data_IF_874034081404
#
_entry.id   IF_874034081404
#
_cell.length_a   1.000
_cell.length_b   1.000
_cell.length_c   1.000
_cell.angle_alpha   90.00
_cell.angle_beta   90.00
_cell.angle_gamma   90.00
#
_symmetry.space_group_name_H-M   'P 1'
#
loop_
_entity.id
_entity.type
_entity.pdbx_description
1 polymer ?
#
# COMPACT_ATOMS: atom_id res chain seq x y z
N UNK A 1 -4.13 7.45 61.61
CA UNK A 1 -3.05 7.86 60.83
C UNK A 1 -2.92 7.49 59.13
N UNK A 2 -3.80 8.70 58.64
CA UNK A 2 -4.30 8.62 57.32
C UNK A 2 -2.81 8.78 56.34
N UNK A 3 -2.49 7.50 55.62
CA UNK A 3 -1.28 7.76 55.08
C UNK A 3 -2.03 8.08 53.24
N UNK A 4 -1.32 9.48 53.21
CA UNK A 4 -1.95 9.95 51.56
C UNK A 4 -0.74 8.62 50.79
N UNK A 5 -1.72 8.46 49.57
CA UNK A 5 -1.28 7.46 48.74
C UNK A 5 -0.16 8.51 48.12
N UNK A 6 0.94 7.36 47.37
CA UNK A 6 1.91 8.23 47.00
C UNK A 6 1.64 8.88 45.53
N UNK A 7 2.57 10.04 44.96
CA UNK A 7 2.70 10.97 43.80
C UNK A 7 2.52 9.74 43.11
N UNK A 8 1.64 10.19 42.08
CA UNK A 8 1.47 9.11 40.49
C UNK A 8 2.19 9.29 39.44
N UNK A 9 3.49 8.99 39.34
CA UNK A 9 4.16 9.02 38.29
C UNK A 9 4.02 9.18 37.04
N UNK A 10 4.44 10.06 36.65
CA UNK A 10 4.22 10.50 34.99
C UNK A 10 3.41 9.28 33.57
N UNK A 11 3.89 8.38 34.35
CA UNK A 11 3.45 6.98 33.41
C UNK A 11 2.18 6.72 34.01
N UNK A 12 1.25 7.51 34.16
CA UNK A 12 -0.75 7.35 34.09
C UNK A 12 -0.69 6.85 32.85
N UNK A 13 -0.94 5.37 32.50
CA UNK A 13 -1.52 5.24 31.63
C UNK A 13 -3.10 5.64 31.90
N UNK A 14 -3.34 7.29 31.47
CA UNK A 14 -4.45 7.21 31.17
C UNK A 14 -5.19 6.72 30.02
N UNK A 15 -6.54 5.70 30.29
CA UNK A 15 -7.44 5.16 29.65
C UNK A 15 -6.63 4.80 28.34
N UNK A 16 -6.41 3.06 27.91
CA UNK A 16 -6.12 2.53 27.22
C UNK A 16 -7.59 2.24 26.27
N UNK A 17 -8.01 3.57 25.42
CA UNK A 17 -9.44 3.61 24.71
C UNK A 17 -8.74 3.58 23.15
N UNK A 18 -8.97 2.68 22.68
CA UNK A 18 -9.53 2.79 21.50
C UNK A 18 -10.00 3.80 20.81
N UNK A 19 -8.85 5.28 20.10
CA UNK A 19 -9.43 5.85 19.50
C UNK A 19 -10.22 5.67 17.68
N UNK A 20 -11.47 5.27 18.10
CA UNK A 20 -12.09 4.51 16.85
C UNK A 20 -11.93 5.44 16.07
N UNK A 21 -11.99 7.15 15.47
CA UNK A 21 -11.65 7.62 14.73
C UNK A 21 -10.47 7.81 14.02
N UNK A 22 -9.27 7.09 14.82
CA UNK A 22 -8.28 7.12 14.91
C UNK A 22 -7.83 6.06 13.84
N UNK A 23 -8.45 4.97 14.53
CA UNK A 23 -8.11 3.43 13.84
C UNK A 23 -8.78 3.59 12.09
N UNK A 24 -10.73 4.00 12.12
CA UNK A 24 -11.41 3.92 11.13
C UNK A 24 -10.51 5.11 9.86
N UNK A 25 -9.45 5.95 10.41
CA UNK A 25 -9.48 6.70 9.15
C UNK A 25 -7.79 5.97 9.09
N UNK A 26 -7.08 4.86 9.34
CA UNK A 26 -6.14 4.62 9.45
C UNK A 26 -6.47 3.19 8.14
N UNK A 27 -7.57 2.70 8.73
CA UNK A 27 -7.83 1.40 8.04
C UNK A 27 -8.78 1.79 6.59
N UNK A 28 -9.77 2.85 6.86
CA UNK A 28 -10.00 3.12 5.49
C UNK A 28 -9.06 4.15 4.60
N UNK A 29 -8.07 4.66 5.07
CA UNK A 29 -6.87 5.12 4.43
C UNK A 29 -6.25 3.87 3.77
N UNK A 30 -5.89 2.88 4.46
CA UNK A 30 -5.17 1.80 3.81
C UNK A 30 -5.73 0.92 2.78
N UNK A 31 -7.36 0.87 3.13
CA UNK A 31 -7.98 0.19 2.45
C UNK A 31 -8.13 0.78 1.20
N UNK A 32 -8.56 2.04 0.83
CA UNK A 32 -8.66 3.13 -0.19
C UNK A 32 -7.29 3.03 -1.29
N UNK A 33 -6.05 2.82 -0.56
CA UNK A 33 -4.66 2.96 -1.14
C UNK A 33 -4.87 1.80 -2.53
N UNK A 34 -5.20 0.67 -2.61
CA UNK A 34 -5.10 -0.27 -3.98
C UNK A 34 -6.28 0.22 -5.24
N UNK A 35 -7.72 0.81 -4.38
CA UNK A 35 -8.68 1.45 -5.66
C UNK A 35 -7.79 2.65 -5.87
N UNK A 36 -6.93 3.50 -5.58
CA UNK A 36 -6.35 4.60 -5.70
C UNK A 36 -5.33 4.11 -6.42
N UNK A 37 -4.41 3.24 -6.32
CA UNK A 37 -3.63 2.67 -7.26
C UNK A 37 -4.09 2.19 -8.51
N UNK A 38 -5.14 1.36 -8.46
CA UNK A 38 -5.69 0.68 -9.69
C UNK A 38 -6.40 2.16 -10.71
N UNK A 39 -6.78 2.73 -10.36
CA UNK A 39 -7.06 3.86 -11.00
C UNK A 39 -6.02 4.63 -11.83
N UNK A 40 -4.72 4.92 -10.91
CA UNK A 40 -3.83 5.29 -11.34
C UNK A 40 -3.22 4.92 -12.95
N UNK A 41 -3.17 3.38 -12.74
CA UNK A 41 -2.80 2.80 -14.36
C UNK A 41 -3.93 2.51 -14.94
N UNK A 42 -5.60 2.45 -14.57
CA UNK A 42 -6.53 1.83 -15.70
C UNK A 42 -6.71 3.61 -16.09
N UNK A 43 -6.62 4.48 -15.26
CA UNK A 43 -6.96 6.07 -16.52
C UNK A 43 -6.07 6.51 -16.96
N UNK A 44 -4.51 6.06 -16.61
CA UNK A 44 -3.48 6.73 -17.38
C UNK A 44 -2.94 8.00 -16.36
N UNK A 45 -3.77 8.11 -15.11
CA UNK A 45 -3.08 9.02 -14.72
C UNK A 45 -1.59 8.99 -14.17
N UNK A 46 -0.87 7.98 -14.21
CA UNK A 46 0.60 7.92 -13.69
C UNK A 46 1.29 7.98 -14.92
N UNK A 47 0.36 7.68 -16.19
CA UNK A 47 1.36 8.37 -17.36
C UNK A 47 1.07 9.32 -17.60
N UNK A 48 0.40 10.31 -17.22
CA UNK A 48 -0.16 11.50 -17.15
C UNK A 48 0.55 12.54 -16.44
N UNK A 49 1.36 12.03 -15.35
CA UNK A 49 2.18 12.62 -14.22
C UNK A 49 3.41 12.22 -14.81
N UNK A 50 3.71 11.57 -15.79
CA UNK A 50 5.34 11.28 -16.04
C UNK A 50 5.52 11.84 -17.43
N UNK A 51 4.24 12.51 -18.08
CA UNK A 51 4.58 13.25 -19.06
C UNK A 51 4.08 14.64 -18.76
N UNK A 52 3.82 15.14 -17.48
CA UNK A 52 3.99 16.22 -17.16
C UNK A 52 5.31 16.50 -16.75
N UNK A 53 6.36 15.85 -16.64
CA UNK A 53 7.39 16.04 -16.19
C UNK A 53 8.71 15.78 -17.72
N UNK A 54 7.84 15.78 -18.89
CA UNK A 54 8.91 15.25 -20.15
C UNK A 54 9.00 14.08 -20.64
N UNK A 55 8.65 13.12 -19.41
CA UNK A 55 8.68 11.81 -20.05
C UNK A 55 7.75 11.80 -20.98
N UNK A 56 8.02 10.40 -22.36
CA UNK A 56 6.97 10.38 -23.50
C UNK A 56 6.32 8.80 -22.66
N UNK A 57 5.25 8.98 -22.47
CA UNK A 57 4.98 7.52 -21.66
C UNK A 57 3.35 7.42 -22.92
N UNK A 58 3.31 5.91 -23.01
CA UNK A 58 2.31 5.60 -23.73
C UNK A 58 1.28 4.47 -22.56
N UNK A 59 0.26 5.04 -22.58
CA UNK A 59 -0.53 3.81 -21.79
C UNK A 59 -0.94 2.56 -21.74
N UNK A 60 -0.34 1.83 -23.27
CA UNK A 60 -0.74 0.73 -23.85
C UNK A 60 -0.27 -0.24 -23.18
N UNK A 61 1.13 -0.03 -22.58
CA UNK A 61 1.80 -1.27 -22.02
C UNK A 61 1.27 -1.33 -20.28
N UNK A 62 0.47 0.13 -20.27
CA UNK A 62 -0.34 -0.50 -18.18
C UNK A 62 -1.31 -0.88 -18.50
N UNK A 63 -1.92 -0.72 -19.79
CA UNK A 63 -3.57 -1.62 -19.99
C UNK A 63 -3.54 -2.70 -20.83
N UNK A 64 -2.33 -2.85 -21.28
CA UNK A 64 -2.37 -4.29 -22.10
C UNK A 64 -2.74 -5.87 -21.75
N UNK A 65 -3.66 -6.28 -22.07
CA UNK A 65 -4.01 -7.48 -21.69
C UNK A 65 -3.44 -8.47 -21.85
N UNK A 66 -2.62 -9.53 -20.91
CA UNK A 66 -3.68 -10.56 -20.21
C UNK A 66 -3.94 -10.32 -18.44
N UNK A 67 -3.44 -9.05 -18.15
CA UNK A 67 -3.90 -8.64 -16.77
C UNK A 67 -5.25 -8.58 -16.47
N UNK A 68 -6.23 -8.46 -14.88
CA UNK A 68 -6.75 -8.69 -14.97
C UNK A 68 -7.27 -6.73 -14.41
N UNK A 69 -8.76 -7.05 -15.27
CA UNK A 69 -9.35 -5.47 -14.32
C UNK A 69 -9.19 -4.52 -15.88
N UNK A 70 -8.74 -4.72 -17.05
CA UNK A 70 -7.90 -3.86 -18.27
C UNK A 70 -6.94 -3.48 -17.69
N UNK A 71 -5.97 -3.85 -16.37
CA UNK A 71 -4.80 -3.64 -16.23
C UNK A 71 -3.71 -4.51 -17.08
N UNK A 72 -2.30 -4.35 -17.39
CA UNK A 72 -1.24 -5.34 -17.94
C UNK A 72 -0.76 -5.74 -16.86
N UNK A 73 -0.18 -7.42 -16.69
CA UNK A 73 0.53 -7.97 -15.88
C UNK A 73 1.28 -7.10 -14.91
N UNK A 74 2.24 -6.56 -14.61
CA UNK A 74 2.61 -5.74 -13.90
C UNK A 74 1.82 -4.84 -12.86
N UNK A 75 0.99 -4.14 -14.10
CA UNK A 75 -0.20 -3.26 -12.71
C UNK A 75 -0.94 -3.88 -12.15
N UNK A 76 -1.28 -5.43 -12.49
CA UNK A 76 -1.98 -6.50 -12.10
C UNK A 76 -1.44 -6.80 -10.80
N UNK A 77 -0.62 -7.01 -10.80
CA UNK A 77 0.43 -7.99 -9.91
C UNK A 77 0.75 -6.86 -8.51
N UNK A 78 1.35 -5.46 -8.68
CA UNK A 78 1.21 -4.36 -7.68
C UNK A 78 0.23 -4.21 -7.45
N UNK A 79 -0.97 -4.09 -7.57
CA UNK A 79 -2.59 -3.70 -7.43
C UNK A 79 -2.90 -5.03 -6.42
N UNK A 80 -2.43 -6.28 -6.69
CA UNK A 80 -2.51 -7.16 -5.93
C UNK A 80 -1.77 -6.99 -4.30
N UNK A 81 -0.75 -6.49 -4.89
CA UNK A 81 0.28 -6.41 -3.49
C UNK A 81 -0.68 -5.34 -2.55
N UNK A 82 -0.73 -3.87 -3.28
CA UNK A 82 -1.29 -3.31 -2.43
C UNK A 82 -2.82 -3.35 -1.81
N UNK A 83 -3.44 -4.30 -2.29
CA UNK A 83 -4.90 -4.76 -1.87
C UNK A 83 -4.58 -5.64 -0.45
N UNK A 84 -3.84 -6.65 -0.82
CA UNK A 84 -2.68 -7.63 0.30
C UNK A 84 -2.18 -6.86 1.72
N UNK A 85 -1.46 -5.74 1.35
CA UNK A 85 -0.94 -4.55 2.32
C UNK A 85 -1.50 -3.92 3.08
N UNK A 86 -2.83 -3.95 2.10
CA UNK A 86 -3.74 -2.63 2.68
C UNK A 86 -4.60 -3.42 3.67
N UNK A 87 -5.24 -4.16 2.89
CA UNK A 87 -6.17 -5.24 4.05
C UNK A 87 -5.56 -5.92 5.53
N UNK A 88 -4.75 -6.63 5.16
CA UNK A 88 -4.09 -6.94 6.88
C UNK A 88 -3.50 -5.46 7.30
N UNK A 89 -3.27 -4.66 7.06
CA UNK A 89 -2.82 -3.14 7.79
C UNK A 89 -4.20 -2.58 8.74
N UNK A 90 -5.83 -3.01 7.79
CA UNK A 90 -6.51 -2.54 7.93
C UNK A 90 -6.98 -3.66 8.98
N UNK A 91 -7.20 -4.61 8.68
CA UNK A 91 -7.15 -5.88 9.73
C UNK A 91 -6.11 -6.19 11.00
N UNK A 92 -4.99 -5.51 11.65
CA UNK A 92 -4.06 -5.52 12.31
C UNK A 92 -4.80 -4.46 13.24
N UNK A 93 -4.99 -3.15 12.53
CA UNK A 93 -5.57 -1.96 12.98
C UNK A 93 -6.97 -2.33 14.09
N UNK A 94 -7.87 -2.41 13.47
CA UNK A 94 -9.22 -2.95 13.54
C UNK A 94 -9.21 -4.25 14.85
N UNK A 95 -8.44 -5.09 14.60
CA UNK A 95 -9.07 -6.48 15.39
C UNK A 95 -7.40 -7.07 16.21
N UNK A 96 -6.12 -6.21 16.19
CA UNK A 96 -5.14 -6.86 16.86
C UNK A 96 -4.55 -5.55 17.43
N UNK A 97 -4.88 -4.00 17.36
CA UNK A 97 -4.08 -3.31 17.82
C UNK A 97 -4.79 -2.95 19.42
N UNK A 98 -4.24 -2.56 20.34
CA UNK A 98 -4.67 -2.30 21.53
C UNK A 98 -3.76 -0.88 21.77
N UNK A 99 -3.20 -0.34 20.91
CA UNK A 99 -2.90 1.34 21.00
C UNK A 99 -3.96 2.41 20.88
N UNK A 100 -3.81 3.45 21.69
CA UNK A 100 -4.07 4.61 21.35
C UNK A 100 -3.58 5.56 19.93
N UNK A 101 -4.67 5.50 19.06
CA UNK A 101 -4.22 6.31 18.10
C UNK A 101 -4.91 7.92 17.35
N UNK A 102 -4.03 8.66 17.52
CA UNK A 102 -4.22 9.86 17.46
C UNK A 102 -4.56 9.90 15.45
N UNK A 103 -5.80 10.73 15.73
CA UNK A 103 -6.37 10.28 14.31
C UNK A 103 -5.33 11.39 13.33
N UNK A 104 -4.76 12.54 14.11
CA UNK A 104 -3.69 13.23 13.59
C UNK A 104 -2.38 12.01 12.58
N UNK A 105 -1.80 11.49 13.87
CA UNK A 105 -0.84 10.27 13.31
C UNK A 105 -1.40 9.77 12.18
N UNK A 106 -2.62 9.10 12.68
CA UNK A 106 -2.90 8.34 11.29
C UNK A 106 -3.08 8.83 10.30
N UNK A 107 -3.30 10.29 9.85
CA UNK A 107 -3.63 10.52 8.67
C UNK A 107 -1.76 10.72 8.49
N UNK A 108 -0.94 10.98 8.91
CA UNK A 108 0.35 11.13 8.75
C UNK A 108 1.14 9.87 7.69
N UNK A 109 0.19 8.54 8.67
CA UNK A 109 0.74 7.52 7.89
C UNK A 109 -0.09 7.13 7.05
N UNK A 110 -1.28 7.34 6.67
CA UNK A 110 -1.55 7.26 5.77
C UNK A 110 -1.12 7.56 4.64
N UNK A 111 -1.01 9.12 4.66
CA UNK A 111 -0.89 10.08 3.33
C UNK A 111 0.78 9.62 2.90
N UNK A 112 1.95 9.29 3.96
CA UNK A 112 2.78 8.93 3.75
C UNK A 112 2.82 7.51 3.40
N UNK A 113 2.70 6.47 2.98
CA UNK A 113 2.07 5.12 2.72
C UNK A 113 1.61 5.34 1.29
N UNK A 114 0.26 6.79 1.03
CA UNK A 114 0.07 6.72 -0.10
C UNK A 114 0.65 7.25 -1.12
N UNK A 115 1.78 8.28 -0.49
CA UNK A 115 2.79 8.87 -1.67
C UNK A 115 3.77 8.36 -2.20
N UNK A 116 4.34 7.37 -0.92
CA UNK A 116 5.44 6.07 -1.22
C UNK A 116 4.66 5.49 -2.10
N UNK A 117 3.70 4.99 -2.54
CA UNK A 117 2.81 3.56 -3.17
C UNK A 117 2.42 4.39 -4.66
N UNK A 118 2.43 5.62 -4.49
CA UNK A 118 2.27 6.88 -5.74
C UNK A 118 3.60 6.68 -6.60
N UNK A 119 4.76 6.91 -5.97
CA UNK A 119 6.23 7.21 -6.41
C UNK A 119 6.28 5.78 -6.87
N UNK A 120 6.07 4.37 -6.11
CA UNK A 120 6.29 2.90 -6.39
C UNK A 120 5.61 2.92 -7.89
N UNK A 121 4.09 3.15 -8.12
CA UNK A 121 3.35 3.56 -9.46
C UNK A 121 4.14 3.94 -10.36
N UNK A 122 4.17 5.65 -9.92
CA UNK A 122 5.53 5.98 -11.50
C UNK A 122 6.16 5.60 -11.56
N UNK A 123 7.30 4.74 -11.10
CA UNK A 123 8.65 4.37 -11.06
C UNK A 123 8.15 2.83 -11.78
N UNK A 124 7.28 2.00 -11.76
CA UNK A 124 6.77 1.19 -12.37
C UNK A 124 6.14 1.53 -13.60
N UNK A 125 4.95 2.51 -14.34
CA UNK A 125 5.09 2.62 -15.04
C UNK A 125 6.19 3.32 -15.94
N UNK A 126 7.18 4.06 -15.34
CA UNK A 126 7.68 4.55 -15.91
C UNK A 126 9.21 3.31 -16.76
N UNK A 127 9.43 2.40 -15.78
CA UNK A 127 9.74 1.62 -16.23
C UNK A 127 9.52 0.22 -17.83
N UNK A 128 8.22 0.19 -17.15
CA UNK A 128 7.44 -0.11 -18.29
C UNK A 128 7.15 0.47 -19.57
N UNK A 129 7.07 1.61 -19.42
CA UNK A 129 7.32 2.48 -21.17
C UNK A 129 8.63 2.62 -21.63
N UNK A 130 9.74 2.14 -20.56
CA UNK A 130 11.31 2.74 -21.29
C UNK A 130 11.57 0.70 -21.86
N UNK A 131 11.06 -0.36 -21.29
CA UNK A 131 11.52 -1.37 -21.67
C UNK A 131 10.45 -1.86 -23.11
N UNK A 132 11.26 -1.88 -23.87
CA UNK A 132 11.34 -2.33 -25.35
C UNK A 132 10.18 -3.68 -25.73
N UNK A 133 9.06 -3.94 -25.61
CA UNK A 133 8.69 -4.66 -25.26
C UNK A 133 7.68 -5.49 -26.17
N UNK A 134 8.42 -6.84 -26.97
CA UNK A 134 8.29 -7.52 -28.43
C UNK A 134 7.03 -8.67 -28.17
N UNK A 135 6.62 -8.80 -26.85
CA UNK A 135 5.93 -10.26 -27.31
C UNK A 135 4.02 -10.13 -25.92
N UNK A 136 3.37 -9.91 -26.55
CA UNK A 136 1.83 -10.34 -25.65
C UNK A 136 2.06 -11.95 -25.62
N UNK A 137 2.83 -11.99 -24.82
CA UNK A 137 2.37 -13.67 -23.92
C UNK A 137 1.67 -13.83 -23.00
N UNK A 138 1.22 -14.92 -22.45
CA UNK A 138 0.15 -15.14 -21.46
C UNK A 138 0.88 -14.36 -19.85
N UNK A 139 -0.33 -14.23 -19.02
CA UNK A 139 0.06 -13.56 -18.05
C UNK A 139 1.80 -13.75 -17.10
N UNK A 140 2.14 -15.62 -17.23
CA UNK A 140 2.86 -15.79 -16.24
C UNK A 140 4.16 -15.71 -17.59
N UNK A 141 4.15 -15.04 -18.43
CA UNK A 141 5.73 -15.18 -19.71
C UNK A 141 5.61 -13.59 -19.45
N UNK A 142 4.65 -12.32 -18.97
CA UNK A 142 5.16 -11.17 -18.89
C UNK A 142 5.76 -11.06 -17.49
N UNK A 143 5.36 -12.30 -16.59
CA UNK A 143 5.79 -12.29 -15.41
C UNK A 143 7.78 -12.50 -15.07
N UNK A 144 8.40 -12.23 -15.06
CA UNK A 144 9.93 -12.45 -15.89
C UNK A 144 10.12 -12.59 -13.77
N UNK A 145 11.43 -13.54 -13.60
CA UNK A 145 12.14 -13.75 -12.56
C UNK A 145 12.27 -12.28 -11.47
N UNK A 146 12.47 -11.44 -11.90
CA UNK A 146 12.43 -9.93 -10.74
C UNK A 146 11.09 -10.13 -10.50
N UNK A 147 10.30 -10.11 -11.12
CA UNK A 147 8.96 -9.97 -10.94
C UNK A 147 8.26 -10.72 -9.32
N UNK A 148 9.03 -12.01 -9.62
CA UNK A 148 8.90 -13.58 -9.01
C UNK A 148 9.66 -13.16 -7.64
N UNK A 149 10.92 -12.90 -8.39
CA UNK A 149 11.77 -12.12 -6.83
C UNK A 149 11.38 -11.05 -5.83
N UNK A 150 10.77 -10.16 -6.52
CA UNK A 150 10.13 -9.35 -5.72
C UNK A 150 8.65 -9.55 -5.13
N UNK A 151 7.98 -10.58 -5.74
CA UNK A 151 6.65 -10.92 -5.51
C UNK A 151 6.47 -12.28 -3.56
N UNK A 152 8.12 -12.87 -3.90
CA UNK A 152 8.47 -13.38 -3.14
C UNK A 152 9.21 -12.83 -1.75
N UNK A 153 9.81 -11.83 -1.57
CA UNK A 153 10.68 -11.28 -1.10
C UNK A 153 9.17 -10.41 0.22
N UNK A 154 7.92 -9.86 -0.60
CA UNK A 154 6.51 -9.16 -0.49
C UNK A 154 6.21 -10.03 0.60
N UNK A 155 5.97 -11.25 0.27
CA UNK A 155 5.24 -12.65 0.77
C UNK A 155 5.70 -12.95 2.38
N UNK A 156 6.54 -13.38 2.57
CA UNK A 156 8.05 -12.80 3.28
C UNK A 156 7.50 -12.24 4.20
N UNK A 157 7.85 -11.10 3.85
CA UNK A 157 7.85 -9.49 4.84
C UNK A 157 6.56 -9.56 5.29
N UNK A 158 5.01 -9.87 4.32
CA UNK A 158 3.93 -10.06 5.07
C UNK A 158 3.72 -11.28 5.97
N UNK A 159 4.39 -12.29 6.04
CA UNK A 159 4.44 -13.51 6.88
C UNK A 159 5.17 -12.72 7.91
N UNK A 160 6.65 -12.10 7.79
CA UNK A 160 6.86 -11.52 9.05
C UNK A 160 6.36 -10.91 10.21
N UNK A 161 5.93 -10.28 9.28
CA UNK A 161 5.24 -9.11 9.74
C UNK A 161 3.67 -9.55 10.96
N UNK A 162 3.14 -10.79 10.01
CA UNK A 162 2.02 -11.28 11.00
C UNK A 162 2.60 -11.95 11.93
N UNK A 163 3.47 -12.88 11.90
CA UNK A 163 4.19 -13.93 13.07
C UNK A 163 4.87 -12.51 14.35
N UNK A 164 5.25 -11.67 13.55
CA UNK A 164 5.73 -10.57 14.58
C UNK A 164 4.79 -10.04 15.58
N UNK A 165 3.67 -9.93 15.08
CA UNK A 165 2.20 -9.00 15.64
C UNK A 165 1.25 -9.78 16.44
N UNK A 166 1.69 -11.50 16.56
CA UNK A 166 1.20 -12.09 17.58
C UNK A 166 1.41 -11.87 18.52
#
# INVERSE_FOLDING_TARGET
>A
MSSKPPPRGPFHRENSDISIPGTATFALGRLADAPLQYTMFARGLAVKGLASVGLRASNVLVTAVPGFGGLGPIPTLLTGMYAVAGIRQAYWAVFTANNYYSTSASLGIVFCNTAINIVNTLAAVHVLISTPNSNLGSFTDFIGWKQWAGLTIFAIGIAMETIAKK
#
